data_IF_859267192923
#
_entry.id   IF_859267192923
#
_cell.length_a   1.000
_cell.length_b   1.000
_cell.length_c   1.000
_cell.angle_alpha   90.00
_cell.angle_beta   90.00
_cell.angle_gamma   90.00
#
_symmetry.space_group_name_H-M   'P 1'
#
loop_
_entity.id
_entity.type
_entity.pdbx_description
1 polymer ?
#
# COMPACT_ATOMS: atom_id res chain seq x y z
N UNK A 1 13.37 -4.35 23.68
CA UNK A 1 13.57 -5.65 23.32
C UNK A 1 13.29 -6.05 22.17
N UNK A 2 14.24 -6.95 21.68
CA UNK A 2 14.13 -7.58 20.13
C UNK A 2 12.23 -8.49 20.15
N UNK A 3 11.27 -7.95 20.01
CA UNK A 3 10.06 -8.47 19.84
C UNK A 3 10.24 -9.91 19.07
N UNK A 4 9.97 -10.98 19.56
CA UNK A 4 10.42 -12.44 19.69
C UNK A 4 9.53 -12.85 18.02
N UNK A 5 9.44 -12.37 16.77
CA UNK A 5 9.20 -12.22 15.62
C UNK A 5 10.07 -10.79 14.94
N UNK A 6 10.47 -10.06 14.99
CA UNK A 6 10.89 -8.82 14.41
C UNK A 6 12.02 -9.72 13.30
N UNK A 7 12.44 -10.93 13.21
CA UNK A 7 13.44 -11.59 12.31
C UNK A 7 12.62 -12.07 11.05
N UNK A 8 11.48 -12.32 11.56
CA UNK A 8 10.85 -13.47 10.69
C UNK A 8 10.22 -12.65 9.38
N UNK A 9 10.24 -12.07 9.10
CA UNK A 9 9.54 -11.12 7.79
C UNK A 9 9.93 -9.70 7.71
N UNK A 10 10.33 -9.56 6.64
CA UNK A 10 11.29 -8.00 6.48
C UNK A 10 9.85 -7.69 5.47
N UNK A 11 10.23 -6.18 4.54
CA UNK A 11 9.23 -5.64 3.58
C UNK A 11 9.19 -6.26 2.75
N UNK A 12 10.60 -6.73 1.78
CA UNK A 12 10.45 -7.62 0.94
C UNK A 12 9.51 -9.00 0.85
N UNK A 13 9.97 -9.83 1.89
CA UNK A 13 9.36 -10.89 2.44
C UNK A 13 7.98 -10.52 2.46
N UNK A 14 7.31 -9.31 2.54
CA UNK A 14 5.66 -8.99 3.02
C UNK A 14 4.95 -8.64 1.07
N UNK A 15 6.16 -7.89 0.42
CA UNK A 15 5.86 -7.55 -1.17
C UNK A 15 5.77 -8.99 -1.63
N UNK A 16 6.50 -10.03 -1.73
CA UNK A 16 6.37 -11.00 -2.26
C UNK A 16 4.97 -11.91 -1.89
N UNK A 17 4.75 -11.92 -0.64
CA UNK A 17 3.48 -12.70 -0.47
C UNK A 17 2.51 -11.76 -0.68
N UNK A 18 2.55 -10.60 -0.83
CA UNK A 18 1.28 -9.68 -1.59
C UNK A 18 1.40 -10.09 -3.32
N UNK A 19 2.17 -9.98 -3.61
CA UNK A 19 2.42 -10.47 -5.24
C UNK A 19 1.96 -12.06 -5.72
N UNK A 20 2.39 -13.00 -4.64
CA UNK A 20 2.01 -14.14 -4.58
C UNK A 20 0.01 -14.58 -4.73
N UNK A 21 -0.31 -13.69 -3.13
CA UNK A 21 -1.60 -13.73 -3.08
C UNK A 21 -2.36 -12.92 -4.52
N UNK A 22 -1.97 -11.83 -4.90
CA UNK A 22 -2.57 -11.23 -6.09
C UNK A 22 -2.51 -12.27 -7.48
N UNK A 23 -1.43 -12.91 -7.37
CA UNK A 23 -1.05 -14.38 -8.53
C UNK A 23 -2.36 -15.17 -8.37
N UNK A 24 -2.23 -15.87 -7.46
CA UNK A 24 -3.39 -16.38 -7.22
C UNK A 24 -4.87 -15.81 -7.16
N UNK A 25 -5.21 -15.00 -7.02
CA UNK A 25 -6.33 -14.51 -6.63
C UNK A 25 -6.95 -14.34 -8.76
N UNK A 26 -6.00 -14.08 -8.95
CA UNK A 26 -6.02 -13.48 -10.50
C UNK A 26 -6.59 -15.11 -11.41
N UNK A 27 -5.77 -16.05 -11.01
CA UNK A 27 -6.10 -17.62 -11.58
C UNK A 27 -7.17 -17.88 -11.08
N UNK A 28 -7.67 -17.64 -9.90
CA UNK A 28 -8.80 -18.28 -9.30
C UNK A 28 -10.21 -17.32 -10.01
N UNK A 29 -9.87 -15.91 -10.26
CA UNK A 29 -10.68 -14.94 -11.15
C UNK A 29 -10.97 -15.76 -12.70
N UNK A 30 -9.94 -16.40 -13.62
CA UNK A 30 -10.09 -16.42 -14.72
C UNK A 30 -10.62 -18.13 -14.82
N UNK A 31 -11.00 -18.69 -13.74
CA UNK A 31 -11.87 -20.28 -13.55
C UNK A 31 -13.19 -20.03 -13.70
N UNK A 32 -13.55 -18.91 -13.66
CA UNK A 32 -15.16 -18.37 -14.13
C UNK A 32 -15.71 -18.54 -15.14
N UNK A 33 -14.50 -18.10 -16.23
CA UNK A 33 -15.16 -18.62 -17.83
C UNK A 33 -16.07 -17.56 -18.41
N UNK A 34 -16.17 -16.57 -17.33
CA UNK A 34 -16.84 -15.20 -17.62
C UNK A 34 -16.01 -13.90 -18.98
N UNK A 35 -16.62 -13.84 -19.65
CA UNK A 35 -15.59 -12.99 -20.38
C UNK A 35 -15.58 -11.79 -19.98
N UNK A 36 -16.06 -11.03 -19.50
CA UNK A 36 -15.95 -9.55 -17.96
C UNK A 36 -15.08 -9.82 -16.97
N UNK A 37 -14.95 -10.96 -16.32
CA UNK A 37 -14.03 -11.10 -15.54
C UNK A 37 -12.72 -11.43 -16.05
N UNK A 38 -12.67 -12.22 -17.43
CA UNK A 38 -11.15 -11.71 -18.19
C UNK A 38 -11.10 -10.82 -18.55
N UNK A 39 -11.86 -9.48 -19.01
CA UNK A 39 -11.46 -7.96 -18.83
C UNK A 39 -10.84 -7.78 -17.61
N UNK A 40 -11.62 -7.78 -16.48
CA UNK A 40 -11.29 -6.96 -15.46
C UNK A 40 -9.72 -7.62 -15.24
N UNK A 41 -9.60 -8.91 -15.45
CA UNK A 41 -8.17 -9.34 -15.24
C UNK A 41 -7.15 -8.60 -15.89
N UNK A 42 -7.37 -8.58 -17.37
CA UNK A 42 -6.76 -8.12 -18.35
C UNK A 42 -5.79 -6.61 -17.86
N UNK A 43 -7.32 -5.51 -17.35
CA UNK A 43 -6.26 -4.72 -16.56
C UNK A 43 -5.72 -4.38 -15.80
N UNK A 44 -6.27 -5.28 -15.08
CA UNK A 44 -5.52 -5.35 -13.40
C UNK A 44 -3.80 -5.41 -13.76
N UNK A 45 -3.74 -6.68 -14.65
CA UNK A 45 -2.11 -7.21 -14.84
C UNK A 45 -1.93 -5.92 -15.73
N UNK A 46 -2.35 -5.31 -16.72
CA UNK A 46 -1.73 -3.80 -17.52
C UNK A 46 -1.12 -2.99 -16.46
N UNK A 47 -1.38 -2.89 -15.06
CA UNK A 47 -1.01 -1.58 -13.99
C UNK A 47 -0.81 -2.32 -12.64
N UNK A 48 -0.83 -3.31 -12.33
CA UNK A 48 0.35 -4.92 -11.05
C UNK A 48 1.39 -4.36 -11.45
N UNK A 49 1.89 -4.43 -13.11
CA UNK A 49 3.60 -4.14 -13.13
C UNK A 49 4.07 -2.78 -12.63
N UNK A 50 3.66 -1.54 -12.54
CA UNK A 50 4.10 -0.91 -12.23
C UNK A 50 4.17 -0.71 -10.64
N UNK A 51 2.72 -1.03 -10.29
CA UNK A 51 2.31 -1.26 -8.94
C UNK A 51 3.66 -1.88 -7.97
N UNK A 52 3.72 -3.00 -8.72
CA UNK A 52 5.03 -3.85 -8.40
C UNK A 52 6.15 -3.44 -7.73
N UNK A 53 6.30 -2.60 -8.88
CA UNK A 53 7.75 -2.03 -9.60
C UNK A 53 8.16 -0.83 -8.19
N UNK A 54 6.73 -0.12 -8.16
CA UNK A 54 6.84 0.60 -7.14
C UNK A 54 7.04 0.66 -5.90
N UNK A 55 6.35 -0.86 -5.24
CA UNK A 55 6.44 -1.07 -4.08
C UNK A 55 8.07 -1.77 -3.44
N UNK A 56 8.29 -2.65 -4.40
CA UNK A 56 9.57 -2.99 -4.21
C UNK A 56 10.66 -1.82 -4.36
N UNK A 57 10.62 -0.71 -5.43
CA UNK A 57 11.75 0.50 -5.21
C UNK A 57 11.30 1.30 -3.93
N UNK A 58 9.91 1.63 -3.20
CA UNK A 58 10.03 2.32 -1.83
C UNK A 58 10.41 1.32 -0.96
N UNK A 59 10.47 0.24 -0.87
CA UNK A 59 10.85 -0.51 0.28
C UNK A 59 12.20 -0.64 0.48
N UNK A 60 12.71 -0.83 -0.95
CA UNK A 60 14.20 -0.52 -1.27
C UNK A 60 15.21 0.96 -0.82
N UNK A 61 14.00 1.64 -1.35
CA UNK A 61 14.37 3.23 -0.71
C UNK A 61 14.85 3.37 0.74
N UNK A 62 13.81 2.54 1.38
CA UNK A 62 13.51 2.20 2.91
C UNK A 62 15.39 1.80 3.61
N UNK A 63 15.34 0.58 2.75
CA UNK A 63 16.02 -0.33 3.41
C UNK A 63 17.48 0.12 3.02
N UNK A 64 17.84 1.38 1.98
CA UNK A 64 19.35 2.08 1.76
C UNK A 64 19.39 2.89 2.96
N UNK A 65 18.45 3.58 3.31
CA UNK A 65 18.02 4.79 4.44
C UNK A 65 18.66 4.04 5.64
N UNK A 66 18.13 2.98 5.92
CA UNK A 66 17.98 2.24 7.35
C UNK A 66 19.20 1.56 7.70
N UNK A 67 19.48 0.92 6.40
CA UNK A 67 20.60 -0.21 6.07
C UNK A 67 20.29 -1.72 6.85
N UNK A 68 18.66 -1.64 6.74
CA UNK A 68 17.90 -3.09 7.06
C UNK A 68 16.65 -2.85 6.60
N UNK A 69 15.97 -4.11 5.96
CA UNK A 69 14.25 -4.39 5.57
C UNK A 69 13.82 -4.47 6.72
N UNK A 70 14.00 -4.25 8.22
CA UNK A 70 13.03 -4.60 9.31
C UNK A 70 12.44 -3.38 9.74
N UNK A 71 11.07 -3.62 9.33
CA UNK A 71 10.08 -2.93 9.75
C UNK A 71 9.91 -1.63 10.79
N UNK A 72 10.13 -2.71 12.49
CA UNK A 72 10.59 -2.36 13.63
C UNK A 72 12.31 -1.23 13.53
N UNK A 73 13.06 -1.60 12.67
CA UNK A 73 14.34 -0.90 12.85
C UNK A 73 14.29 0.64 12.20
N UNK A 74 13.49 0.04 11.29
CA UNK A 74 13.02 1.54 10.53
C UNK A 74 12.36 2.50 11.25
N UNK A 75 11.30 2.18 11.89
CA UNK A 75 10.22 2.50 13.05
C UNK A 75 11.08 3.54 13.75
N UNK A 76 11.85 2.86 14.26
CA UNK A 76 13.06 3.46 15.82
C UNK A 76 14.04 4.36 14.78
N UNK A 77 14.50 4.02 13.78
CA UNK A 77 15.54 5.54 13.02
C UNK A 77 14.78 6.14 12.94
N UNK A 78 13.53 6.53 12.24
CA UNK A 78 13.04 7.24 11.83
C UNK A 78 12.61 8.52 12.98
N UNK A 79 11.90 7.65 13.91
CA UNK A 79 11.68 8.11 15.01
C UNK A 79 12.84 9.01 16.49
N UNK A 80 13.96 8.43 16.12
CA UNK A 80 14.81 9.13 16.99
C UNK A 80 15.33 10.68 16.25
N UNK A 81 15.30 11.03 14.95
CA UNK A 81 15.10 12.28 13.98
C UNK A 81 14.51 13.18 13.47
N UNK A 82 14.01 14.51 13.85
CA UNK A 82 12.99 15.05 13.33
C UNK A 82 14.03 15.21 11.95
N UNK A 83 15.13 15.31 12.19
CA UNK A 83 15.43 15.77 11.06
C UNK A 83 15.72 14.91 9.78
N UNK A 84 15.80 13.90 10.29
CA UNK A 84 15.75 12.71 9.12
C UNK A 84 14.45 12.64 8.21
N UNK A 85 12.94 13.00 9.04
CA UNK A 85 11.66 12.65 8.19
C UNK A 85 11.42 13.73 7.35
N UNK A 86 11.86 14.56 7.65
CA UNK A 86 12.13 16.18 6.68
C UNK A 86 13.01 15.84 5.44
N UNK A 87 13.84 15.03 5.20
CA UNK A 87 14.26 15.00 3.80
C UNK A 87 13.74 14.81 2.83
N UNK A 88 14.19 14.86 1.75
CA UNK A 88 13.65 15.37 0.42
C UNK A 88 13.51 13.95 -0.27
N UNK A 89 14.11 13.23 0.17
CA UNK A 89 13.97 11.86 -0.02
C UNK A 89 13.05 11.32 0.57
N UNK A 90 12.58 11.25 1.81
CA UNK A 90 11.64 10.90 2.68
C UNK A 90 10.76 11.15 2.27
N UNK A 91 10.47 12.29 1.93
CA UNK A 91 8.97 13.32 1.63
C UNK A 91 8.37 12.20 0.30
N UNK A 92 9.86 12.49 -1.19
CA UNK A 92 9.10 11.78 -2.09
C UNK A 92 8.60 10.30 -2.00
N UNK A 93 9.66 9.37 -1.02
CA UNK A 93 9.00 7.80 -0.95
C UNK A 93 7.81 7.98 0.09
N UNK A 94 7.38 8.89 0.63
CA UNK A 94 6.12 9.05 1.45
C UNK A 94 4.40 8.85 0.25
N UNK A 95 5.17 10.14 -0.67
CA UNK A 95 4.59 10.48 -1.56
C UNK A 95 4.04 9.37 -2.49
N UNK A 96 5.07 8.81 -2.70
CA UNK A 96 4.85 7.46 -3.78
C UNK A 96 4.40 6.53 -2.83
N UNK A 97 4.34 5.96 -1.75
CA UNK A 97 3.93 4.80 -1.06
C UNK A 97 2.80 5.42 -1.04
N UNK A 98 2.41 6.54 -0.41
CA UNK A 98 0.86 6.83 -0.63
C UNK A 98 -0.01 6.92 -1.65
N UNK A 99 0.52 7.18 -2.71
CA UNK A 99 -0.32 7.20 -4.12
C UNK A 99 -0.34 5.52 -4.15
N UNK A 100 0.46 4.41 -3.95
CA UNK A 100 0.42 3.41 -4.43
C UNK A 100 -0.61 2.49 -3.51
N UNK A 101 -0.51 3.04 -2.14
CA UNK A 101 -1.64 2.29 -1.12
C UNK A 101 -2.84 2.80 -1.86
N UNK A 102 -3.61 4.26 -2.39
CA UNK A 102 -4.89 4.81 -2.77
C UNK A 102 -4.96 3.62 -3.84
N UNK A 103 -4.02 3.24 -4.58
CA UNK A 103 -4.31 1.79 -5.60
C UNK A 103 -4.50 0.73 -5.62
N UNK A 104 -4.03 0.43 -4.15
CA UNK A 104 -3.66 -0.71 -3.89
C UNK A 104 -5.26 -1.16 -3.22
N UNK A 105 -5.49 0.20 -2.74
CA UNK A 105 -6.99 0.28 -2.27
C UNK A 105 -8.23 0.26 -3.07
N UNK A 106 -8.02 0.47 -4.21
CA UNK A 106 -9.38 0.86 -4.89
C UNK A 106 -9.72 1.89 -4.90
N UNK A 107 -9.38 3.34 -4.00
CA UNK A 107 -10.30 4.31 -3.90
C UNK A 107 -9.96 5.69 -4.85
N UNK A 108 -10.76 6.37 -5.34
CA UNK A 108 -10.18 7.70 -5.83
C UNK A 108 -8.91 8.35 -5.39
N UNK A 109 -8.33 8.59 -6.17
CA UNK A 109 -8.71 9.00 -7.85
C UNK A 109 -8.80 8.02 -8.86
N UNK A 110 -7.86 6.79 -8.36
CA UNK A 110 -7.84 5.99 -9.25
C UNK A 110 -8.87 4.56 -9.42
N UNK A 111 -9.57 4.20 -8.59
CA UNK A 111 -11.33 3.43 -8.53
C UNK A 111 -11.95 4.13 -7.70
N UNK A 112 -12.98 3.81 -8.32
CA UNK A 112 -14.32 4.55 -7.56
C UNK A 112 -15.37 3.06 -8.05
N UNK A 113 -15.98 2.31 -7.21
CA UNK A 113 -16.83 1.23 -6.89
C UNK A 113 -18.28 1.77 -7.43
N UNK A 114 -18.32 1.40 -8.93
CA UNK A 114 -19.50 2.10 -9.77
C UNK A 114 -19.95 1.04 -10.83
N UNK A 115 -21.14 1.18 -10.90
CA UNK A 115 -22.31 -0.09 -11.80
C UNK A 115 -21.78 0.36 -13.38
N UNK A 116 -21.01 1.11 -13.43
CA UNK A 116 -20.44 1.72 -15.11
C UNK A 116 -19.33 -0.22 -15.16
N UNK A 117 -19.65 -1.11 -15.99
CA UNK A 117 -19.29 -2.35 -16.73
C UNK A 117 -17.70 -2.31 -16.96
N UNK A 118 -17.59 -0.79 -17.87
CA UNK A 118 -16.45 -0.50 -18.27
C UNK A 118 -15.14 -0.09 -17.49
N UNK A 119 -15.21 0.18 -16.38
CA UNK A 119 -14.73 1.20 -15.36
C UNK A 119 -14.18 0.63 -14.23
N UNK A 120 -14.89 -1.11 -14.16
CA UNK A 120 -14.23 -2.11 -12.95
C UNK A 120 -12.90 -2.79 -13.16
N UNK A 121 -11.96 -2.14 -12.38
CA UNK A 121 -10.78 -2.91 -12.36
C UNK A 121 -10.63 -3.64 -11.31
N UNK A 122 -11.05 -3.77 -10.13
CA UNK A 122 -10.70 -4.56 -8.77
C UNK A 122 -12.14 -5.38 -8.37
N UNK A 123 -13.44 -4.70 -8.49
CA UNK A 123 -14.71 -5.21 -8.70
C UNK A 123 -14.65 -6.35 -9.74
N UNK A 124 -14.41 -6.31 -10.78
CA UNK A 124 -14.69 -6.99 -11.97
C UNK A 124 -14.47 -8.07 -12.04
N UNK A 125 -12.76 -8.81 -11.01
CA UNK A 125 -12.64 -9.77 -10.70
C UNK A 125 -13.43 -10.30 -9.83
N UNK A 126 -13.98 -10.12 -8.83
CA UNK A 126 -14.60 -10.60 -8.09
C UNK A 126 -16.80 -10.84 -8.43
N UNK A 127 -16.75 -10.65 -9.28
CA UNK A 127 -18.40 -10.10 -9.71
C UNK A 127 -19.07 -11.86 -9.98
N UNK A 128 -18.24 -12.78 -9.98
CA UNK A 128 -18.90 -14.24 -10.02
C UNK A 128 -18.89 -14.90 -8.64
N UNK A 129 -18.08 -14.22 -8.00
CA UNK A 129 -18.48 -14.75 -6.56
C UNK A 129 -19.00 -14.51 -5.41
N UNK A 130 -19.99 -15.29 -4.80
CA UNK A 130 -20.83 -15.18 -4.06
C UNK A 130 -21.48 -15.55 -3.03
N UNK A 131 -22.10 -15.27 -1.44
CA UNK A 131 -22.00 -15.92 -0.68
C UNK A 131 -20.28 -16.02 0.19
N UNK A 132 -19.95 -17.30 0.51
CA UNK A 132 -18.52 -17.03 1.65
C UNK A 132 -17.99 -17.16 0.90
N UNK A 133 -17.22 -17.43 -0.20
CA UNK A 133 -16.25 -17.46 -1.01
C UNK A 133 -16.45 -15.69 -1.52
N UNK A 134 -17.33 -15.11 -1.86
CA UNK A 134 -16.84 -13.46 -2.10
C UNK A 134 -16.37 -12.76 -0.48
N UNK A 135 -16.69 -13.48 1.04
CA UNK A 135 -16.57 -12.76 1.84
C UNK A 135 -15.50 -12.94 2.32
N UNK A 136 -14.52 -14.28 2.06
CA UNK A 136 -13.68 -14.60 2.25
C UNK A 136 -12.56 -13.58 1.36
N UNK A 137 -12.75 -13.51 0.31
CA UNK A 137 -11.69 -12.74 -0.88
C UNK A 137 -12.21 -11.11 -0.56
N UNK A 138 -13.19 -10.78 -0.30
CA UNK A 138 -13.26 -9.04 0.28
C UNK A 138 -12.61 -9.10 1.86
N UNK A 139 -12.46 -10.21 2.69
CA UNK A 139 -11.53 -9.97 3.88
C UNK A 139 -10.52 -9.74 3.90
N UNK A 140 -9.55 -10.76 2.78
CA UNK A 140 -8.01 -10.65 2.03
C UNK A 140 -8.14 -9.57 1.94
N UNK A 141 -8.79 -8.47 0.92
CA UNK A 141 -8.69 -7.44 0.25
C UNK A 141 -8.36 -6.38 1.76
N UNK A 142 -9.49 -6.31 2.55
CA UNK A 142 -9.36 -5.53 4.09
C UNK A 142 -8.02 -5.67 4.85
N UNK A 143 -7.50 -7.20 4.84
CA UNK A 143 -6.51 -7.49 5.11
C UNK A 143 -4.89 -6.79 4.95
N UNK A 144 -5.44 -6.89 3.30
CA UNK A 144 -4.13 -6.06 2.35
C UNK A 144 -4.31 -4.58 3.01
N UNK A 145 -5.44 -3.87 2.39
CA UNK A 145 -5.13 -2.45 3.11
C UNK A 145 -5.10 -2.06 4.03
N UNK A 146 -5.30 -3.08 5.32
CA UNK A 146 -4.44 -2.67 6.94
C UNK A 146 -3.36 -2.82 7.10
N UNK A 147 -2.71 -4.04 6.27
CA UNK A 147 -1.17 -3.81 6.51
C UNK A 147 -0.62 -2.74 6.33
N UNK A 148 -0.79 -2.36 4.38
CA UNK A 148 -0.17 -1.77 3.63
C UNK A 148 -0.91 -0.60 4.47
N UNK A 149 -1.65 0.29 4.94
CA UNK A 149 -1.67 1.24 5.40
C UNK A 149 -1.42 1.29 6.64
N UNK A 150 -1.02 0.38 7.70
CA UNK A 150 -0.24 0.14 8.73
C UNK A 150 1.52 0.40 9.02
N UNK A 151 1.94 0.50 7.26
CA UNK A 151 3.16 0.33 7.19
C UNK A 151 3.17 1.71 6.58
N UNK A 152 2.60 2.61 5.95
CA UNK A 152 2.13 4.35 5.47
C UNK A 152 2.36 5.05 6.64
N UNK A 153 1.34 4.50 7.79
CA UNK A 153 1.16 5.59 8.98
C UNK A 153 2.72 4.97 9.70
N UNK A 154 2.98 4.15 10.12
CA UNK A 154 3.58 4.08 11.10
C UNK A 154 5.61 4.12 10.80
N UNK A 155 5.51 3.99 9.23
CA UNK A 155 7.04 4.37 8.63
C UNK A 155 6.93 5.78 8.05
N UNK A 156 5.63 6.13 7.23
CA UNK A 156 6.46 7.30 6.46
C UNK A 156 5.56 8.49 6.99
N UNK A 157 4.20 8.52 7.58
CA UNK A 157 3.23 9.69 8.19
C UNK A 157 3.56 9.82 9.62
N UNK A 158 3.68 9.20 10.51
CA UNK A 158 3.47 9.12 11.90
C UNK A 158 3.79 8.13 12.58
N UNK A 159 5.46 8.33 12.02
CA UNK A 159 6.15 6.63 13.32
C UNK A 159 6.42 7.46 14.90
N UNK A 160 5.83 8.85 14.86
CA UNK A 160 6.16 8.50 16.72
C UNK A 160 4.47 8.41 17.74
N UNK A 161 4.87 8.45 18.75
CA UNK A 161 3.46 7.83 19.47
C UNK A 161 3.82 6.28 20.19
N UNK A 162 4.80 5.62 19.46
CA UNK A 162 4.27 4.38 19.88
C UNK A 162 5.34 3.77 21.23
N UNK A 163 4.57 3.29 22.46
CA UNK A 163 5.45 3.13 23.53
C UNK A 163 5.83 1.72 23.92
N UNK A 164 7.24 1.27 24.22
CA UNK A 164 7.37 0.09 24.66
C UNK A 164 6.78 -0.65 25.99
N UNK A 165 6.07 -1.57 26.35
CA UNK A 165 5.89 -1.93 27.45
C UNK A 165 4.33 -2.45 27.75
N UNK A 166 4.02 -3.25 28.49
CA UNK A 166 2.57 -3.51 28.45
C UNK A 166 1.36 -2.64 28.83
N UNK A 167 2.10 -1.60 29.72
CA UNK A 167 1.10 -0.07 29.51
C UNK A 167 1.18 0.59 28.44
N UNK A 168 2.43 0.86 27.85
CA UNK A 168 2.32 1.18 26.60
C UNK A 168 1.44 0.63 25.16
N UNK A 169 1.32 -1.06 24.98
CA UNK A 169 0.56 -1.58 24.71
C UNK A 169 -0.58 -1.44 24.54
N UNK A 170 -1.76 -0.67 25.74
CA UNK A 170 -2.91 -0.68 25.62
C UNK A 170 -3.00 0.53 25.29
N UNK A 171 -1.41 1.77 24.97
CA UNK A 171 -2.30 3.03 24.67
C UNK A 171 -1.68 3.31 23.31
N UNK A 172 -0.91 2.44 22.83
CA UNK A 172 -0.47 2.19 21.26
C UNK A 172 -2.10 2.12 20.67
N UNK A 173 -3.14 0.85 21.18
CA UNK A 173 -4.16 0.65 20.64
C UNK A 173 -5.13 2.02 20.31
N UNK A 174 -5.13 2.48 21.06
CA UNK A 174 -5.86 3.80 21.44
C UNK A 174 -5.20 5.23 19.58
N UNK A 175 -3.67 4.84 20.12
CA UNK A 175 -2.95 5.74 19.27
C UNK A 175 -3.02 4.97 17.76
N UNK A 176 -2.95 3.91 17.45
CA UNK A 176 -3.33 3.77 16.41
C UNK A 176 -4.45 3.47 15.56
N UNK A 177 -5.34 3.76 16.67
CA UNK A 177 -6.91 4.12 16.22
C UNK A 177 -7.03 5.16 16.18
N UNK A 178 -6.38 6.20 16.63
CA UNK A 178 -6.27 7.99 15.57
C UNK A 178 -5.50 7.88 14.65
N UNK A 179 -4.72 7.23 14.26
CA UNK A 179 -4.03 7.05 13.26
C UNK A 179 -4.28 7.11 12.05
N UNK A 180 -5.39 6.06 12.12
CA UNK A 180 -6.24 5.20 11.11
C UNK A 180 -7.34 6.17 11.04
N UNK A 181 -7.92 6.73 11.97
CA UNK A 181 -8.87 7.64 11.88
C UNK A 181 -8.58 8.81 10.97
N UNK A 182 -7.45 9.08 11.08
CA UNK A 182 -7.10 10.05 9.91
C UNK A 182 -6.77 9.83 8.59
N UNK A 183 -6.05 8.67 8.68
CA UNK A 183 -6.16 8.31 7.32
C UNK A 183 -7.03 8.21 6.43
N UNK A 184 -8.34 7.60 7.30
CA UNK A 184 -9.64 7.59 7.15
C UNK A 184 -10.42 9.05 6.59
N UNK A 185 -9.92 10.37 7.53
CA UNK A 185 -10.22 11.34 7.18
C UNK A 185 -10.11 11.76 5.68
N UNK A 186 -8.60 11.65 5.70
CA UNK A 186 -7.86 12.08 4.51
C UNK A 186 -8.20 11.61 3.04
N UNK A 187 -8.39 9.97 3.31
CA UNK A 187 -9.30 9.55 2.06
C UNK A 187 -10.33 9.78 1.97
N UNK A 188 -11.46 9.85 2.76
CA UNK A 188 -13.19 10.56 2.43
C UNK A 188 -12.46 11.94 2.12
N UNK A 189 -11.76 12.88 2.51
CA UNK A 189 -11.70 14.15 1.75
C UNK A 189 -11.26 14.38 0.07
N UNK A 190 -10.18 13.27 -0.29
CA UNK A 190 -9.74 12.91 -1.63
C UNK A 190 -10.90 12.05 -2.52
N UNK A 191 -11.49 11.27 -1.70
CA UNK A 191 -12.97 10.92 -2.35
C UNK A 191 -14.30 11.76 -2.81
N UNK A 192 -14.31 12.78 -1.63
CA UNK A 192 -15.31 13.20 -1.79
C UNK A 192 -15.16 14.48 -2.85
N UNK A 193 -13.63 15.14 -3.04
CA UNK A 193 -13.24 16.20 -3.76
C UNK A 193 -12.75 15.61 -4.96
N UNK A 194 -12.19 14.72 -5.26
CA UNK A 194 -11.70 14.05 -6.56
C UNK A 194 -12.54 13.36 -7.29
N UNK A 195 -12.51 13.56 -8.96
CA UNK A 195 -13.17 12.70 -9.59
C UNK A 195 -12.51 11.41 -10.11
N UNK A 196 -12.73 10.72 -10.54
CA UNK A 196 -12.42 9.25 -10.88
C UNK A 196 -11.87 9.35 -12.46
N UNK A 197 -10.40 8.84 -12.17
CA UNK A 197 -9.79 8.84 -13.55
C UNK A 197 -10.02 8.54 -14.72
N UNK A 198 -9.79 8.83 -15.91
CA UNK A 198 -10.05 7.67 -16.98
C UNK A 198 -9.25 6.70 -16.89
N UNK A 199 -9.43 5.13 -17.51
CA UNK A 199 -8.78 4.07 -17.45
C UNK A 199 -7.09 4.34 -17.71
N UNK A 200 -7.02 4.92 -18.56
CA UNK A 200 -5.73 5.05 -19.39
C UNK A 200 -4.47 6.07 -18.54
N UNK A 201 -5.42 6.91 -17.75
CA UNK A 201 -4.66 7.78 -16.76
C UNK A 201 -4.11 7.11 -15.38
N UNK A 202 -4.92 5.78 -15.44
CA UNK A 202 -3.82 5.01 -13.94
C UNK A 202 -2.68 4.27 -14.47
N UNK A 203 -2.35 4.28 -15.45
CA UNK A 203 -1.44 4.08 -15.69
C UNK A 203 -0.58 5.18 -15.78
N UNK A 204 -0.55 6.56 -15.92
CA UNK A 204 0.21 7.35 -16.32
C UNK A 204 0.67 8.24 -14.42
N UNK A 205 -0.42 7.84 -13.53
CA UNK A 205 -0.23 7.55 -12.25
C UNK A 205 0.27 7.12 -11.45
N UNK A 206 0.35 5.74 -11.82
CA UNK A 206 1.72 4.78 -11.16
C UNK A 206 2.88 5.52 -11.85
N UNK A 207 2.90 5.45 -12.96
CA UNK A 207 4.37 5.67 -13.75
C UNK A 207 4.76 6.88 -12.91
N UNK A 208 3.88 8.21 -12.68
CA UNK A 208 4.32 9.18 -11.64
C UNK A 208 4.94 8.45 -10.15
N UNK A 209 3.39 7.85 -9.78
CA UNK A 209 3.97 6.94 -8.34
C UNK A 209 5.57 6.21 -8.42
N UNK A 210 5.89 5.34 -9.34
CA UNK A 210 7.19 5.33 -9.79
C UNK A 210 8.69 5.69 -9.83
N UNK A 211 8.11 7.19 -10.47
CA UNK A 211 9.25 8.13 -10.61
C UNK A 211 9.57 8.73 -9.36
N UNK A 212 8.63 9.01 -8.55
CA UNK A 212 8.22 9.64 -7.32
C UNK A 212 9.97 8.94 -6.28
N UNK A 213 9.30 7.01 -5.80
CA UNK A 213 10.26 6.27 -5.35
C UNK A 213 11.58 6.13 -6.10
N UNK A 214 11.67 5.91 -7.56
CA UNK A 214 13.07 6.20 -7.62
C UNK A 214 13.83 7.70 -7.62
N UNK A 215 13.15 8.49 -7.85
CA UNK A 215 13.71 9.60 -7.49
C UNK A 215 14.39 9.65 -5.79
N UNK A 216 13.80 9.68 -5.31
CA UNK A 216 13.68 9.33 -4.15
C UNK A 216 15.05 8.47 -3.55
N UNK A 217 15.14 7.25 -4.37
CA UNK A 217 16.53 6.68 -4.15
C UNK A 217 17.77 7.38 -4.64
N UNK A 218 17.19 7.47 -5.67
CA UNK A 218 18.37 8.85 -6.72
C UNK A 218 19.11 9.64 -5.48
N UNK A 219 18.02 10.21 -4.77
CA UNK A 219 18.76 11.94 -3.71
C UNK A 219 19.53 10.63 -2.52
N UNK A 220 18.71 10.16 -2.05
CA UNK A 220 19.24 8.75 -0.91
C UNK A 220 20.97 8.60 -1.39
N UNK A 221 21.52 8.01 -2.39
CA UNK A 221 22.42 7.47 -2.57
C UNK A 221 23.58 9.10 -3.00
N UNK A 222 22.83 9.89 -3.24
CA UNK A 222 23.51 11.57 -3.89
C UNK A 222 23.86 12.29 -2.67
N UNK A 223 23.04 11.97 -1.81
CA UNK A 223 23.20 12.89 -0.33
C UNK A 223 23.94 11.96 1.00
N UNK A 224 23.78 10.26 0.89
CA UNK A 224 24.35 9.74 1.54
C UNK A 224 25.74 9.27 1.07
#
# INVERSE_FOLDING_TARGET
MPILLTPTVDFLGGALLFSLAAFIKIIASLESGSNFVALGVSRILSFTFLSEATLITVFFGVALITGTNNPYVTLDYVSQSLSHYFQLDHIFVSISFFMLWLFETGKLPVESPGLSEMGMIDDGVLYEYSGKLLAILKWGSYIKQYLLGSVLLNVFIFPWFLQVGIIGSLIDISVMFGKWLLLILISVIINTTLAKLRLFKVQDYLAVAFLLSLLSLTLTVLLG
#
